data_IF_182970810594
#
_entry.id   IF_182970810594
#
_cell.length_a   1.000
_cell.length_b   1.000
_cell.length_c   1.000
_cell.angle_alpha   90.00
_cell.angle_beta   90.00
_cell.angle_gamma   90.00
#
_symmetry.space_group_name_H-M   'P 1'
#
loop_
_entity.id
_entity.type
_entity.pdbx_description
1 polymer ?
#
# COMPACT_ATOMS: atom_id res chain seq x y z
N UNK A 1 7.27 13.06 0.79
CA UNK A 1 8.09 13.24 -0.18
C UNK A 1 9.71 13.03 -0.32
N UNK A 2 9.96 12.13 -1.38
CA UNK A 2 11.09 11.34 -1.78
C UNK A 2 11.51 12.22 -3.16
N UNK A 3 12.28 12.58 -3.18
CA UNK A 3 12.56 12.96 -5.22
C UNK A 3 11.54 14.03 -6.03
N UNK A 4 10.83 14.36 -5.68
CA UNK A 4 9.41 14.34 -6.40
C UNK A 4 8.24 13.53 -6.26
N UNK A 5 8.32 12.44 -5.68
CA UNK A 5 7.27 11.35 -5.22
C UNK A 5 6.86 11.72 -3.94
N UNK A 6 5.26 11.73 -4.06
CA UNK A 6 4.48 11.57 -2.91
C UNK A 6 3.69 10.27 -3.06
N UNK A 7 3.65 9.76 -2.02
CA UNK A 7 2.43 8.84 -1.71
C UNK A 7 1.59 8.60 -0.64
N UNK A 8 0.22 8.65 -0.94
CA UNK A 8 -0.60 9.20 0.10
C UNK A 8 -1.77 7.34 0.43
N UNK A 9 -1.71 7.16 1.72
CA UNK A 9 -3.04 6.31 1.62
C UNK A 9 -4.42 6.96 2.38
N UNK A 10 -5.07 6.23 2.04
CA UNK A 10 -6.65 6.28 2.10
C UNK A 10 -7.37 5.06 2.77
N UNK A 11 -7.06 4.98 3.96
CA UNK A 11 -7.36 3.19 4.22
C UNK A 11 -8.55 2.98 4.18
N UNK A 12 -9.19 4.03 4.39
CA UNK A 12 -11.28 3.65 4.32
C UNK A 12 -11.85 4.15 3.19
N UNK A 13 -10.93 3.79 2.48
CA UNK A 13 -11.88 4.22 1.11
C UNK A 13 -12.84 3.14 0.35
N UNK A 14 -13.46 3.57 0.13
CA UNK A 14 -14.88 2.13 -0.32
C UNK A 14 -14.75 2.34 -1.92
N UNK A 15 -14.10 2.57 -2.80
CA UNK A 15 -14.21 2.45 -4.20
C UNK A 15 -14.48 1.38 -4.57
N UNK A 16 -13.91 0.18 -3.93
CA UNK A 16 -13.80 -1.06 -4.89
C UNK A 16 -14.56 -1.93 -3.34
N UNK A 17 -14.41 -2.00 -2.38
CA UNK A 17 -15.21 -2.75 -1.20
C UNK A 17 -15.17 -2.01 0.38
N UNK A 18 -16.16 -2.12 1.03
CA UNK A 18 -16.02 -1.62 1.96
C UNK A 18 -15.49 -1.30 3.02
N UNK A 19 -14.40 -0.35 3.45
CA UNK A 19 -12.60 -0.52 4.14
C UNK A 19 -12.04 -1.16 3.43
N UNK A 20 -11.91 -0.88 2.00
CA UNK A 20 -10.97 -1.91 1.61
C UNK A 20 -9.58 -1.06 1.36
N UNK A 21 -9.51 -0.20 1.03
CA UNK A 21 -8.51 1.04 1.18
C UNK A 21 -8.00 1.21 -0.34
N UNK A 22 -6.84 2.65 -0.36
CA UNK A 22 -6.48 2.93 -1.50
C UNK A 22 -5.28 3.61 -1.38
N UNK A 23 -4.34 3.49 -2.32
CA UNK A 23 -3.13 4.43 -1.72
C UNK A 23 -2.97 5.00 -3.36
N UNK A 24 -2.59 6.03 -3.44
CA UNK A 24 -2.22 7.35 -4.26
C UNK A 24 -0.61 7.38 -5.14
N UNK A 25 -0.33 7.34 -5.98
CA UNK A 25 1.24 7.55 -6.06
C UNK A 25 1.59 8.79 -7.08
N UNK A 26 2.42 9.80 -6.74
CA UNK A 26 2.34 10.83 -7.33
C UNK A 26 3.77 11.07 -8.18
N UNK A 27 3.96 11.41 -8.99
CA UNK A 27 5.39 12.41 -9.09
C UNK A 27 5.14 13.60 -9.81
N UNK A 28 6.17 14.87 -9.16
CA UNK A 28 6.31 15.68 -9.55
C UNK A 28 4.99 16.79 -9.57
N UNK A 29 3.73 16.02 -8.52
CA UNK A 29 2.21 16.60 -8.65
C UNK A 29 1.61 15.72 -10.01
N UNK A 30 1.94 15.34 -10.70
CA UNK A 30 1.13 14.45 -11.78
C UNK A 30 0.92 12.98 -11.19
N UNK A 31 -0.19 12.67 -11.53
CA UNK A 31 -1.17 11.27 -10.95
C UNK A 31 0.09 10.13 -11.60
N UNK A 32 0.53 9.05 -10.75
CA UNK A 32 1.72 8.40 -11.45
C UNK A 32 0.62 6.64 -11.87
N UNK A 33 -0.12 6.44 -10.02
CA UNK A 33 -0.10 5.40 -10.07
C UNK A 33 -1.26 5.14 -9.11
N UNK A 34 -2.76 4.64 -9.24
CA UNK A 34 -3.68 4.11 -7.93
C UNK A 34 -3.23 2.87 -7.77
N UNK A 35 -3.06 2.28 -6.58
CA UNK A 35 -3.17 1.25 -6.01
C UNK A 35 -4.48 0.88 -5.12
N UNK A 36 -5.08 -0.53 -5.29
CA UNK A 36 -6.44 -0.01 -4.82
C UNK A 36 -6.20 -1.39 -3.98
N UNK A 37 -6.98 -1.39 -2.35
CA UNK A 37 -7.03 -2.90 -1.48
C UNK A 37 -8.61 -3.32 -2.49
N UNK A 38 -8.31 -4.35 -1.94
CA UNK A 38 -9.55 -5.81 -2.82
C UNK A 38 -10.61 -6.40 -1.83
N UNK A 39 -10.36 -6.40 -0.57
CA UNK A 39 -11.05 -7.22 0.41
C UNK A 39 -11.71 -5.91 1.39
N UNK A 40 -13.02 -6.88 1.84
CA UNK A 40 -13.77 -5.75 2.78
C UNK A 40 -12.81 -5.45 4.26
N UNK A 41 -12.60 -4.02 4.51
CA UNK A 41 -11.49 -4.00 5.73
C UNK A 41 -10.55 -4.23 6.05
N UNK A 42 -9.97 -4.72 4.83
CA UNK A 42 -8.23 -4.79 4.91
C UNK A 42 -7.61 -3.75 5.02
N UNK A 43 -7.99 -2.12 4.96
CA UNK A 43 -6.95 -1.23 5.16
C UNK A 43 -6.20 -1.17 4.56
N UNK A 44 -6.48 -1.29 3.14
CA UNK A 44 -4.87 -1.18 2.26
C UNK A 44 -4.78 0.33 2.13
N UNK A 45 -3.10 1.04 2.64
CA UNK A 45 -2.66 2.11 2.43
C UNK A 45 -3.11 2.84 4.24
N UNK A 46 -3.28 2.04 5.11
CA UNK A 46 -3.27 2.35 6.51
C UNK A 46 -1.77 3.31 6.84
N UNK A 47 -0.54 2.40 6.57
CA UNK A 47 0.31 2.73 6.08
C UNK A 47 1.40 2.70 5.24
N UNK A 48 2.55 3.44 4.29
CA UNK A 48 2.88 3.93 3.10
C UNK A 48 4.31 4.31 3.55
N UNK A 49 5.54 3.50 2.73
CA UNK A 49 7.00 4.31 2.71
C UNK A 49 7.10 3.39 1.44
N UNK A 50 8.03 4.94 0.86
CA UNK A 50 8.74 4.72 0.10
C UNK A 50 10.42 4.81 0.04
N UNK A 51 11.16 3.73 -0.84
CA UNK A 51 12.41 3.94 -0.31
C UNK A 51 12.98 5.05 -1.33
N UNK A 52 14.42 5.53 -0.78
CA UNK A 52 14.91 6.97 -1.30
C UNK A 52 14.88 6.51 -3.06
N UNK A 53 15.53 5.30 -3.21
CA UNK A 53 15.82 5.24 -4.68
C UNK A 53 14.53 5.04 -5.85
N UNK A 54 13.18 5.62 -4.63
CA UNK A 54 12.23 5.28 -5.68
C UNK A 54 11.36 4.07 -6.32
N UNK A 55 12.20 2.93 -6.15
CA UNK A 55 11.94 1.62 -6.62
C UNK A 55 11.37 1.04 -5.78
N UNK A 56 11.12 0.75 -4.12
CA UNK A 56 10.25 0.16 -3.50
C UNK A 56 9.18 0.75 -2.85
N UNK A 57 8.25 0.16 -2.95
CA UNK A 57 7.29 0.54 -1.60
C UNK A 57 6.29 0.15 -1.07
N UNK A 58 6.12 0.30 -0.28
CA UNK A 58 5.59 -0.85 0.80
C UNK A 58 4.51 0.11 1.29
N UNK A 59 3.03 -0.59 1.48
CA UNK A 59 1.77 -0.89 1.76
C UNK A 59 1.48 -1.53 2.74
N UNK A 60 0.81 -1.05 3.99
CA UNK A 60 0.05 -2.05 5.44
C UNK A 60 -1.63 -2.13 4.91
N UNK A 61 -1.39 -3.24 5.24
CA UNK A 61 -3.13 -3.60 4.65
C UNK A 61 -3.36 -4.29 6.81
N UNK A 62 -3.27 -3.35 7.53
CA UNK A 62 -3.74 -4.10 9.00
C UNK A 62 -4.76 -4.67 9.38
N UNK A 63 -5.57 -4.38 8.51
CA UNK A 63 -7.17 -5.48 9.13
C UNK A 63 -7.30 -6.45 8.51
N UNK A 64 -6.12 -7.06 7.29
CA UNK A 64 -6.08 -8.19 6.92
C UNK A 64 -6.18 -9.61 7.96
N UNK A 65 -6.48 -10.72 7.24
CA UNK A 65 -6.86 -11.90 8.56
C UNK A 65 -7.26 -11.63 9.49
N UNK A 66 -8.35 -10.89 9.91
CA UNK A 66 -8.50 -10.96 11.42
C UNK A 66 -7.56 -10.13 11.98
N UNK A 67 -7.46 -8.69 11.90
CA UNK A 67 -6.12 -8.44 11.93
C UNK A 67 -4.91 -8.45 11.96
N UNK A 68 -5.03 -9.52 12.08
CA UNK A 68 -3.23 -10.14 11.35
C UNK A 68 -2.59 -9.73 10.84
N UNK A 69 -2.80 -8.53 9.94
CA UNK A 69 -2.08 -7.82 9.36
C UNK A 69 -1.11 -8.20 8.18
N UNK A 70 -0.86 -7.08 7.73
CA UNK A 70 -0.01 -7.31 6.07
C UNK A 70 0.77 -6.25 5.82
N UNK A 71 2.05 -6.61 5.08
CA UNK A 71 2.74 -5.45 4.30
C UNK A 71 3.07 -5.65 3.24
N UNK A 72 2.49 -5.12 1.88
CA UNK A 72 2.55 -5.59 0.71
C UNK A 72 3.58 -4.69 0.32
N UNK A 73 5.00 -5.19 -1.21
CA UNK A 73 6.01 -4.97 -1.02
C UNK A 73 5.80 -5.12 -2.94
N UNK A 74 5.67 -3.23 -3.15
CA UNK A 74 5.89 -2.99 -4.51
C UNK A 74 7.44 -2.57 -4.67
N UNK A 75 7.29 -3.54 -6.39
CA UNK A 75 8.43 -2.93 -6.81
C UNK A 75 8.32 -1.80 -8.25
N UNK A 76 9.02 -1.43 -8.27
CA UNK A 76 8.38 -0.36 -9.43
C UNK A 76 9.05 -1.31 -10.81
N UNK A 77 9.16 -1.53 -11.60
CA UNK A 77 8.76 -2.46 -13.22
C UNK A 77 9.07 -0.78 -14.01
N UNK A 78 10.13 -0.96 -14.45
CA UNK A 78 11.21 -0.17 -15.34
C UNK A 78 10.75 -0.33 -16.89
N UNK A 79 9.90 -1.44 -16.99
CA UNK A 79 9.48 -1.76 -18.05
C UNK A 79 7.98 -0.87 -18.78
N UNK A 80 7.20 -1.65 -17.63
CA UNK A 80 5.98 -0.96 -17.64
C UNK A 80 5.79 0.51 -17.15
N UNK A 81 6.72 0.64 -16.69
CA UNK A 81 6.51 2.56 -15.36
C UNK A 81 5.65 1.97 -15.04
N UNK A 82 5.75 1.35 -13.20
CA UNK A 82 4.40 0.90 -12.56
C UNK A 82 4.63 0.19 -11.25
N UNK A 83 4.78 0.55 -10.33
CA UNK A 83 4.84 -0.56 -9.17
C UNK A 83 3.91 -1.57 -9.47
N UNK A 84 4.61 -2.78 -8.82
CA UNK A 84 3.43 -3.76 -9.10
C UNK A 84 4.12 -4.76 -7.67
N UNK A 85 3.36 -5.68 -7.64
CA UNK A 85 3.13 -6.01 -6.02
C UNK A 85 4.46 -7.08 -6.69
N UNK A 86 5.48 -7.51 -5.53
CA UNK A 86 6.84 -8.13 -5.61
C UNK A 86 6.18 -9.33 -4.36
N UNK A 87 6.24 -8.83 -3.17
CA UNK A 87 5.67 -9.78 -2.14
C UNK A 87 4.86 -9.17 -0.75
N UNK A 88 4.32 -10.34 -0.45
CA UNK A 88 3.44 -10.05 0.88
C UNK A 88 4.19 -10.72 1.91
N UNK A 89 3.94 -9.48 3.05
CA UNK A 89 4.83 -10.16 4.31
C UNK A 89 3.41 -9.71 5.47
N UNK A 90 2.99 -11.31 5.95
CA UNK A 90 2.49 -11.58 6.82
C UNK A 90 2.26 -11.72 8.04
N UNK A 91 1.71 -10.85 8.75
CA UNK A 91 2.14 -10.80 10.21
C UNK A 91 1.57 -12.40 10.82
N UNK A 92 2.41 -12.47 12.00
CA UNK A 92 2.21 -13.81 12.99
C UNK A 92 0.62 -14.38 12.92
N UNK A 93 -0.05 -13.29 13.60
CA UNK A 93 -1.09 -13.76 14.64
C UNK A 93 -2.12 -12.60 14.62
N UNK A 94 -3.58 -13.03 14.18
CA UNK A 94 -4.43 -12.05 14.18
C UNK A 94 -4.56 -11.26 15.55
N UNK A 95 -4.70 -10.53 15.28
CA UNK A 95 -5.07 -9.09 16.45
C UNK A 95 -3.85 -8.63 16.44
N UNK A 96 -2.69 -8.77 15.98
CA UNK A 96 -1.34 -8.35 16.07
C UNK A 96 -1.02 -6.92 15.31
N UNK A 97 -1.97 -6.58 14.60
CA UNK A 97 -1.94 -5.84 13.24
C UNK A 97 -0.90 -5.12 12.55
N UNK A 98 0.40 -6.77 12.74
CA UNK A 98 1.86 -6.52 11.41
C UNK A 98 1.46 -5.28 10.49
N UNK A 99 2.60 -4.66 10.95
CA UNK A 99 2.98 -3.23 9.57
C UNK A 99 2.64 -2.14 9.99
N UNK A 100 1.75 -2.14 10.99
CA UNK A 100 1.10 -0.77 11.09
C UNK A 100 1.75 -0.16 12.50
N UNK A 101 1.87 1.24 11.93
CA UNK A 101 2.65 2.51 12.90
C UNK A 101 2.25 3.52 13.08
#
# INVERSE_FOLDING_TARGET
IVNGWRVEGDAFNDEVATDAGKVVVWESDTLFQTLLGTAVGDWFGGCVALSTDTQTLLVCMQGFDSQRGAVVVHHRSTTADQFTLQHTLNGEKGGDSFGYA
#
